data_IF_989320722859
#
_entry.id   IF_989320722859
#
_cell.length_a   1.000
_cell.length_b   1.000
_cell.length_c   1.000
_cell.angle_alpha   90.00
_cell.angle_beta   90.00
_cell.angle_gamma   90.00
#
_symmetry.space_group_name_H-M   'P 1'
#
loop_
_entity.id
_entity.type
_entity.pdbx_description
1 polymer ?
#
# COMPACT_ATOMS: atom_id res chain seq x y z
N UNK A 1 -20.97 -3.47 -12.09
CA UNK A 1 -21.30 -3.79 -10.68
C UNK A 1 -19.86 -3.49 -10.07
N UNK A 2 -19.73 -2.66 -9.17
CA UNK A 2 -18.37 -2.50 -8.85
C UNK A 2 -17.81 -3.53 -7.63
N UNK A 3 -17.01 -4.21 -8.36
CA UNK A 3 -15.87 -5.36 -7.68
C UNK A 3 -15.41 -5.30 -6.65
N UNK A 4 -15.48 -6.24 -5.44
CA UNK A 4 -14.82 -6.03 -4.08
C UNK A 4 -13.43 -5.11 -4.00
N UNK A 5 -12.45 -5.34 -5.26
CA UNK A 5 -11.46 -4.54 -5.37
C UNK A 5 -11.59 -3.01 -5.49
N UNK A 6 -12.62 -2.49 -6.15
CA UNK A 6 -13.32 -0.94 -6.10
C UNK A 6 -13.59 -0.25 -4.95
N UNK A 7 -14.03 -1.06 -3.74
CA UNK A 7 -14.34 -0.88 -2.41
C UNK A 7 -12.97 -1.10 -1.31
N UNK A 8 -11.81 -1.58 -1.98
CA UNK A 8 -11.15 -1.96 -0.73
C UNK A 8 -10.79 -0.43 -0.79
N UNK A 9 -10.19 -0.45 0.47
CA UNK A 9 -9.36 0.83 1.47
C UNK A 9 -8.35 1.47 0.53
N UNK A 10 -7.41 0.99 -0.07
CA UNK A 10 -6.70 1.33 -1.16
C UNK A 10 -7.10 1.93 -1.82
N UNK A 11 -8.24 1.01 -2.79
CA UNK A 11 -9.07 2.26 -3.56
C UNK A 11 -9.85 3.20 -3.50
N UNK A 12 -10.13 3.04 -1.90
CA UNK A 12 -11.11 4.28 -1.24
C UNK A 12 -9.71 5.71 -1.47
N UNK A 13 -8.65 5.13 -0.08
CA UNK A 13 -7.56 6.12 -0.34
C UNK A 13 -6.91 6.45 -1.76
N UNK A 14 -6.77 6.03 -2.79
CA UNK A 14 -6.29 6.81 -4.10
C UNK A 14 -7.48 7.33 -4.64
N UNK A 15 -8.72 7.12 -4.79
CA UNK A 15 -9.59 8.37 -4.97
C UNK A 15 -9.69 9.67 -3.96
N UNK A 16 -9.36 9.20 -3.04
CA UNK A 16 -9.60 10.42 -1.73
C UNK A 16 -8.46 11.13 -2.33
N UNK A 17 -7.34 10.55 -2.42
CA UNK A 17 -6.25 11.55 -2.63
C UNK A 17 -5.86 11.94 -3.99
N UNK A 18 -6.94 11.56 -4.99
CA UNK A 18 -7.09 12.21 -6.24
C UNK A 18 -5.92 11.97 -6.63
N UNK A 19 -4.94 10.49 -6.85
CA UNK A 19 -3.57 9.73 -7.12
C UNK A 19 -3.78 9.79 -8.62
N UNK A 20 -5.33 9.26 -9.15
CA UNK A 20 -5.72 8.93 -10.28
C UNK A 20 -5.23 10.33 -11.16
N UNK A 21 -5.39 11.25 -11.41
CA UNK A 21 -5.36 12.61 -12.27
C UNK A 21 -3.56 12.48 -12.76
N UNK A 22 -2.77 11.82 -11.95
CA UNK A 22 -1.43 12.39 -12.17
C UNK A 22 -0.63 13.63 -11.27
N UNK A 23 -1.83 13.75 -10.24
CA UNK A 23 -1.76 15.14 -9.75
C UNK A 23 -0.59 15.46 -8.03
N UNK A 24 0.48 13.94 -8.54
CA UNK A 24 1.27 13.94 -7.61
C UNK A 24 2.70 15.27 -7.49
N UNK A 25 3.19 15.66 -6.52
CA UNK A 25 4.30 16.63 -7.24
C UNK A 25 5.76 15.25 -7.14
N UNK A 26 6.31 15.85 -7.90
CA UNK A 26 7.47 15.19 -8.05
C UNK A 26 8.30 14.47 -6.49
N UNK A 27 8.11 15.83 -5.60
CA UNK A 27 8.77 15.86 -4.21
C UNK A 27 7.75 14.68 -3.73
N UNK A 28 6.69 15.10 -3.25
CA UNK A 28 5.61 13.73 -2.69
C UNK A 28 5.83 12.68 -3.56
N UNK A 29 6.25 12.40 -4.53
CA UNK A 29 5.89 10.82 -5.01
C UNK A 29 7.30 10.15 -4.56
N UNK A 30 8.71 10.91 -4.84
CA UNK A 30 9.67 10.58 -4.30
C UNK A 30 9.58 10.21 -2.59
N UNK A 31 8.97 10.95 -1.72
CA UNK A 31 8.44 10.67 -0.31
C UNK A 31 7.77 9.41 -0.42
N UNK A 32 6.85 9.33 -1.15
CA UNK A 32 5.88 8.05 -0.94
C UNK A 32 6.40 7.20 -1.51
N UNK A 33 7.57 7.05 -1.83
CA UNK A 33 8.39 5.80 -2.74
C UNK A 33 9.32 5.52 -1.24
N UNK A 34 10.01 6.06 -0.15
CA UNK A 34 10.55 6.05 1.05
C UNK A 34 9.83 5.40 2.33
N UNK A 35 8.57 5.40 2.31
CA UNK A 35 7.57 5.32 3.24
C UNK A 35 6.89 3.79 2.77
N UNK A 36 6.64 3.16 3.96
CA UNK A 36 6.35 1.49 4.14
C UNK A 36 6.16 1.01 5.39
N UNK A 37 6.25 -0.25 5.19
CA UNK A 37 6.18 -1.44 6.45
C UNK A 37 7.43 -0.79 7.16
N UNK A 38 7.82 -0.29 8.48
CA UNK A 38 9.41 -0.35 9.27
C UNK A 38 9.48 -2.14 9.09
N UNK A 39 10.48 -1.89 9.18
CA UNK A 39 11.40 -3.34 9.17
C UNK A 39 10.57 -4.52 10.61
N UNK A 40 10.36 -3.45 11.85
CA UNK A 40 9.50 -4.41 12.70
C UNK A 40 8.26 -5.06 12.95
N UNK A 41 7.60 -3.96 12.01
CA UNK A 41 6.31 -4.48 10.88
C UNK A 41 6.15 -5.82 10.49
N UNK A 42 7.53 -5.76 9.24
CA UNK A 42 7.58 -6.85 8.18
C UNK A 42 7.98 -8.01 9.12
N UNK A 43 8.78 -7.99 10.08
CA UNK A 43 8.80 -8.88 11.24
C UNK A 43 8.17 -9.82 11.65
N UNK A 44 7.21 -8.81 12.31
CA UNK A 44 6.22 -9.35 12.81
C UNK A 44 4.89 -9.90 12.04
N UNK A 45 5.18 -9.45 11.13
CA UNK A 45 3.86 -9.72 9.60
C UNK A 45 4.38 -11.13 9.26
N UNK A 46 6.21 -11.46 9.34
CA UNK A 46 6.41 -12.90 8.50
C UNK A 46 6.44 -13.71 9.74
N UNK A 47 6.40 -13.69 10.92
CA UNK A 47 6.27 -14.61 12.11
C UNK A 47 4.79 -14.81 12.12
N UNK A 48 3.75 -14.44 11.99
CA UNK A 48 2.50 -14.59 11.98
C UNK A 48 2.16 -15.24 10.87
N UNK A 49 3.13 -14.59 9.75
CA UNK A 49 2.86 -15.94 8.57
C UNK A 49 2.97 -17.35 9.13
N UNK A 50 4.24 -17.24 9.21
CA UNK A 50 4.65 -18.41 9.95
C UNK A 50 3.86 -19.36 10.40
N UNK A 51 3.27 -18.90 11.74
CA UNK A 51 2.54 -19.46 12.51
C UNK A 51 1.27 -20.05 11.48
N UNK A 52 0.35 -18.61 10.91
CA UNK A 52 -0.65 -19.00 9.75
C UNK A 52 -0.53 -20.40 9.00
N UNK A 53 0.92 -20.42 8.64
CA UNK A 53 1.25 -21.69 8.14
C UNK A 53 1.32 -23.23 8.77
N UNK A 54 1.50 -23.16 10.39
CA UNK A 54 1.25 -23.91 11.13
C UNK A 54 -0.27 -24.31 11.71
N UNK A 55 -0.99 -23.55 10.94
CA UNK A 55 -2.56 -23.50 11.56
C UNK A 55 -2.85 -23.01 13.20
N UNK A 56 -1.64 -22.69 13.86
CA UNK A 56 -1.06 -22.17 14.86
C UNK A 56 -1.62 -20.69 15.45
N UNK A 57 -2.37 -19.63 14.41
CA UNK A 57 -2.99 -18.80 15.05
C UNK A 57 -4.00 -18.39 15.48
N UNK A 58 -3.84 -17.48 16.80
CA UNK A 58 -5.31 -17.41 17.08
C UNK A 58 -6.08 -16.08 16.45
N UNK A 59 -7.40 -16.06 16.58
CA UNK A 59 -8.58 -14.99 15.97
C UNK A 59 -7.53 -13.38 15.89
N UNK A 60 -7.00 -12.99 16.86
CA UNK A 60 -6.29 -11.53 17.28
C UNK A 60 -5.35 -11.97 16.25
N UNK A 61 -4.43 -12.80 16.03
CA UNK A 61 -3.01 -13.06 15.68
C UNK A 61 -3.41 -12.47 14.16
N UNK A 62 -4.64 -13.46 13.62
CA UNK A 62 -5.09 -13.34 12.05
C UNK A 62 -6.19 -12.10 11.75
N UNK A 63 -6.62 -10.69 12.82
CA UNK A 63 -6.90 -9.58 12.51
C UNK A 63 -5.24 -9.34 12.15
N UNK A 64 -4.68 -8.90 13.01
CA UNK A 64 -3.45 -8.80 13.29
C UNK A 64 -2.50 -8.35 11.81
N UNK A 65 -2.40 -9.76 11.29
CA UNK A 65 -1.92 -10.23 9.98
C UNK A 65 -2.50 -9.28 9.00
N UNK A 66 -3.64 -9.53 8.75
CA UNK A 66 -5.03 -8.89 7.78
C UNK A 66 -4.36 -7.53 7.99
N UNK A 67 -4.45 -7.06 9.18
CA UNK A 67 -3.56 -5.35 9.15
C UNK A 67 -2.83 -5.09 8.68
N UNK A 68 -1.48 -5.83 8.99
CA UNK A 68 -0.43 -6.00 8.14
C UNK A 68 -0.36 -6.35 6.42
N UNK A 69 -0.89 -6.97 5.50
CA UNK A 69 -1.21 -7.03 4.78
C UNK A 69 -2.19 -5.66 3.73
N UNK A 70 -2.98 -5.40 4.61
CA UNK A 70 -3.97 -4.54 4.23
C UNK A 70 -3.22 -3.23 4.23
N UNK A 71 -2.71 -2.52 5.13
CA UNK A 71 -1.30 -1.51 5.12
C UNK A 71 -0.70 -1.71 4.23
N UNK A 72 0.25 -2.72 3.76
CA UNK A 72 1.01 -3.11 2.34
C UNK A 72 0.39 -2.89 1.37
N UNK A 73 -0.96 -3.44 0.88
CA UNK A 73 -1.33 -3.37 -0.19
C UNK A 73 -2.20 -1.50 -0.55
N UNK A 74 -2.28 -0.51 0.62
CA UNK A 74 -2.00 0.35 0.37
C UNK A 74 -0.85 1.07 0.11
N UNK A 75 0.33 0.87 0.68
CA UNK A 75 1.33 1.23 0.41
C UNK A 75 1.92 1.18 -1.39
N UNK A 76 2.03 -0.12 -1.91
CA UNK A 76 2.12 -0.75 -3.19
C UNK A 76 1.41 0.06 -3.89
N UNK A 77 0.11 0.48 -3.82
CA UNK A 77 -1.01 1.31 -4.68
C UNK A 77 -0.67 2.14 -4.30
N UNK A 78 0.43 3.35 -3.29
CA UNK A 78 0.70 4.54 -3.11
C UNK A 78 1.98 4.84 -4.47
N UNK A 79 3.15 3.83 -3.86
CA UNK A 79 4.12 3.64 -4.57
C UNK A 79 3.80 3.43 -6.03
N UNK A 80 3.51 2.94 -6.22
CA UNK A 80 2.65 2.73 -7.70
C UNK A 80 1.93 3.84 -8.58
N UNK A 81 1.51 4.74 -7.89
CA UNK A 81 0.52 6.15 -8.05
C UNK A 81 2.06 6.86 -8.40
N UNK A 82 2.85 6.84 -6.95
CA UNK A 82 4.20 8.05 -7.33
C UNK A 82 5.21 7.48 -8.39
N UNK A 83 5.27 6.36 -8.71
CA UNK A 83 6.35 5.78 -9.65
C UNK A 83 5.68 6.39 -10.87
N UNK A 84 3.98 6.31 -11.29
CA UNK A 84 3.32 6.89 -13.01
C UNK A 84 3.62 8.74 -12.41
N UNK A 85 3.66 9.23 -11.55
CA UNK A 85 3.74 10.41 -11.08
C UNK A 85 5.34 11.20 -11.58
N UNK A 86 6.26 10.58 -11.23
CA UNK A 86 7.56 10.55 -11.99
C UNK A 86 7.81 10.44 -13.63
N UNK A 87 7.13 9.47 -13.81
CA UNK A 87 7.18 8.71 -15.37
C UNK A 87 6.30 10.16 -16.14
N UNK A 88 5.44 10.90 -15.65
CA UNK A 88 4.80 11.84 -16.55
C UNK A 88 5.60 13.07 -16.40
N UNK A 89 6.16 13.27 -15.01
CA UNK A 89 6.71 14.92 -14.82
C UNK A 89 8.26 14.67 -15.85
N UNK A 90 8.77 13.18 -15.85
CA UNK A 90 10.29 13.05 -16.55
C UNK A 90 9.57 13.04 -18.58
N UNK A 91 8.64 13.16 -18.70
CA UNK A 91 8.07 12.64 -19.95
C UNK A 91 7.53 14.32 -20.47
N UNK A 92 7.29 15.04 -19.67
CA UNK A 92 6.58 16.74 -19.84
C UNK A 92 7.37 17.56 -18.71
N UNK A 93 8.82 17.59 -19.01
CA UNK A 93 9.68 18.64 -18.62
C UNK A 93 8.74 19.93 -18.62
N UNK A 94 8.06 20.48 -18.18
CA UNK A 94 7.82 22.05 -18.57
C UNK A 94 8.91 23.05 -18.67
#
# INVERSE_FOLDING_TARGET
>A
MATSTDRSESAILARALSLDEGNLSPELAEHVLSVGLTEEDKEAARELSKLASCNSLTEEQAIELENYRRAGRIFELLKSKARLALQNASRNPE
#
